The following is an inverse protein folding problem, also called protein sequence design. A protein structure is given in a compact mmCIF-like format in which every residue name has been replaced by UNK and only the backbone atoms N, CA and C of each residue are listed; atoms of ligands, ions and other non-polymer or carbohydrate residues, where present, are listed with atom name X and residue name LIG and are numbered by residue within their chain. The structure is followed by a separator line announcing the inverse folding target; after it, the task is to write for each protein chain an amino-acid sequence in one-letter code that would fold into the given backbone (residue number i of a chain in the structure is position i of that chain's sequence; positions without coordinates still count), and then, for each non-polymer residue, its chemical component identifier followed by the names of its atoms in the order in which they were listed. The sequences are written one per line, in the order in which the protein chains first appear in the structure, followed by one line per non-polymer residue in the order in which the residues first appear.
data_IF_373552789523
#
_entry.id   IF_373552789523
#
_cell.length_a   1.000
_cell.length_b   1.000
_cell.length_c   1.000
_cell.angle_alpha   90.00
_cell.angle_beta   90.00
_cell.angle_gamma   90.00
#
_symmetry.space_group_name_H-M   'P 1'
#
loop_
_entity.id
_entity.type
_entity.pdbx_description
1 polymer ?
#
# COMPACT_ATOMS: atom_id res chain seq x y z
N UNK A 1 12.44 12.16 6.66
CA UNK A 1 11.32 11.42 5.91
C UNK A 1 12.13 10.59 4.95
N UNK A 2 11.66 9.56 4.64
CA UNK A 2 11.54 8.14 3.41
C UNK A 2 10.44 7.92 2.29
N UNK A 3 10.82 8.16 1.08
CA UNK A 3 9.57 7.98 0.04
C UNK A 3 9.74 6.43 -0.15
N UNK A 4 8.24 5.98 -0.28
CA UNK A 4 8.24 4.19 -0.35
C UNK A 4 7.70 4.54 -1.78
N UNK A 5 7.58 3.79 -2.60
CA UNK A 5 7.25 3.46 -3.86
C UNK A 5 6.75 2.28 -4.29
N UNK A 6 5.71 1.29 -4.63
CA UNK A 6 5.37 -0.26 -4.46
C UNK A 6 4.06 0.14 -5.67
N UNK A 7 4.46 -1.56 -5.83
CA UNK A 7 3.19 -1.75 -6.61
C UNK A 7 2.73 -3.51 -6.85
N UNK A 8 1.23 -3.76 -7.04
CA UNK A 8 0.31 -4.57 -6.66
C UNK A 8 -0.29 -4.58 -7.44
N UNK A 9 -0.67 -5.59 -8.19
CA UNK A 9 -2.01 -6.57 -9.00
C UNK A 9 -3.30 -6.11 -8.24
N UNK A 10 -4.49 -5.72 -9.34
CA UNK A 10 -5.72 -5.98 -8.55
C UNK A 10 -6.42 -6.16 -9.44
N UNK A 11 -7.57 -7.30 -8.94
CA UNK A 11 -8.67 -8.26 -9.27
C UNK A 11 -9.73 -7.11 -10.24
N UNK A 12 -9.77 -7.55 -11.30
CA UNK A 12 -10.26 -6.28 -12.53
C UNK A 12 -12.22 -5.98 -11.89
N UNK A 13 -12.40 -7.65 -11.90
CA UNK A 13 -13.73 -7.47 -10.92
C UNK A 13 -14.06 -6.43 -9.43
N UNK A 14 -12.94 -6.57 -8.72
CA UNK A 14 -13.22 -5.98 -7.60
C UNK A 14 -12.74 -4.31 -7.32
N UNK A 15 -12.11 -3.52 -9.12
CA UNK A 15 -11.46 -2.46 -9.29
C UNK A 15 -12.57 -1.49 -8.10
N UNK A 16 -13.90 -1.44 -8.87
CA UNK A 16 -15.07 -0.26 -8.44
C UNK A 16 -15.41 -0.96 -6.59
N UNK A 17 -15.36 -2.03 -6.18
CA UNK A 17 -15.26 -1.86 -4.66
C UNK A 17 -13.88 -1.20 -3.78
N UNK A 18 -12.93 -1.36 -4.38
CA UNK A 18 -11.43 -0.94 -4.11
C UNK A 18 -11.54 0.71 -3.66
N UNK A 19 -12.23 1.53 -5.12
CA UNK A 19 -12.18 3.05 -5.14
C UNK A 19 -13.05 3.19 -3.87
N UNK A 20 -14.06 2.71 -4.33
CA UNK A 20 -15.33 2.87 -3.13
C UNK A 20 -14.83 2.66 -1.27
N UNK A 21 -13.88 1.67 -0.86
CA UNK A 21 -13.50 1.45 0.19
C UNK A 21 -12.54 2.63 0.69
N UNK A 22 -11.66 3.14 -0.89
CA UNK A 22 -10.35 4.11 -0.53
C UNK A 22 -10.93 5.43 -0.42
N UNK A 23 -12.49 5.54 -0.73
CA UNK A 23 -13.10 7.19 -0.47
C UNK A 23 -12.79 7.37 0.88
N UNK A 24 -12.20 6.71 1.79
CA UNK A 24 -12.74 7.17 3.45
C UNK A 24 -11.59 5.74 4.17
N UNK A 25 -10.93 6.22 3.88
CA UNK A 25 -9.38 5.22 4.49
C UNK A 25 -9.44 5.48 6.20
N UNK A 26 -9.42 4.77 6.89
CA UNK A 26 -9.16 4.80 8.18
C UNK A 26 -8.44 5.32 9.00
N UNK A 27 -8.25 6.26 9.84
CA UNK A 27 -7.08 6.91 10.22
C UNK A 27 -6.13 6.27 11.16
N UNK A 28 -6.29 4.63 11.37
CA UNK A 28 -5.14 3.82 12.65
C UNK A 28 -4.05 3.34 10.84
N UNK A 29 -4.44 3.31 9.95
CA UNK A 29 -4.07 2.87 8.90
C UNK A 29 -2.89 4.05 8.37
N UNK A 30 -3.07 5.14 8.52
CA UNK A 30 -1.75 6.03 8.53
C UNK A 30 -1.35 6.68 9.32
N UNK A 31 -1.17 5.76 10.07
CA UNK A 31 -0.01 6.54 11.45
C UNK A 31 1.27 6.23 10.76
N UNK A 32 2.03 7.63 11.16
CA UNK A 32 3.83 7.75 10.39
C UNK A 32 3.78 8.41 8.99
N UNK A 33 2.78 8.08 8.34
CA UNK A 33 2.77 8.00 6.66
C UNK A 33 2.04 9.26 5.81
N UNK A 34 2.22 10.11 5.27
CA UNK A 34 1.63 11.17 5.15
C UNK A 34 1.70 11.12 3.19
N UNK A 35 0.96 11.90 2.89
CA UNK A 35 0.81 11.93 0.98
C UNK A 35 0.75 10.61 0.90
N UNK A 36 -0.10 9.92 1.00
CA UNK A 36 -0.40 8.07 0.51
C UNK A 36 -1.39 8.52 -0.76
N UNK A 37 -0.85 7.99 -1.92
CA UNK A 37 -1.21 8.21 -2.96
C UNK A 37 -1.38 6.68 -3.86
N UNK A 38 -2.60 6.16 -4.26
CA UNK A 38 -2.64 4.96 -5.19
C UNK A 38 -2.59 5.46 -6.58
N UNK A 39 -2.30 5.39 -7.24
CA UNK A 39 -2.82 4.99 -9.07
C UNK A 39 -3.37 3.72 -9.50
N UNK A 40 -4.07 3.75 -10.02
CA UNK A 40 -4.73 2.65 -11.09
C UNK A 40 -4.26 2.72 -12.38
N UNK A 41 -3.39 1.71 -12.82
CA UNK A 41 -3.27 1.61 -14.36
C UNK A 41 -4.41 0.18 -15.22
N UNK A 42 -5.24 0.81 -16.06
CA UNK A 42 -5.46 -0.13 -16.60
C UNK A 42 -5.30 0.33 -18.22
N UNK A 43 -5.20 -1.29 -18.71
CA UNK A 43 -5.95 -2.13 -18.86
C UNK A 43 -5.04 -3.86 -18.13
N UNK A 44 -3.78 -2.85 -17.55
CA UNK A 44 -2.94 -4.18 -16.58
C UNK A 44 -3.60 -4.33 -15.52
N UNK A 45 -4.39 -3.57 -14.62
CA UNK A 45 -4.86 -4.20 -13.17
C UNK A 45 -3.80 -3.88 -12.33
N UNK A 46 -2.81 -2.70 -12.46
CA UNK A 46 -2.06 -2.52 -11.19
C UNK A 46 -2.26 -1.12 -10.66
N UNK A 47 -1.71 -1.39 -9.38
CA UNK A 47 -1.74 -0.37 -8.35
C UNK A 47 -0.37 0.13 -8.34
N UNK A 48 -0.60 1.56 -8.47
CA UNK A 48 1.17 1.72 -8.19
C UNK A 48 0.99 3.24 -6.71
N UNK A 49 1.58 2.39 -5.66
CA UNK A 49 1.53 3.24 -4.35
C UNK A 49 2.43 4.50 -4.06
N UNK A 50 2.27 5.46 -3.12
CA UNK A 50 3.43 6.36 -3.16
C UNK A 50 3.17 6.45 -1.66
N UNK A 51 3.83 6.60 -0.55
CA UNK A 51 3.62 7.31 0.62
C UNK A 51 5.56 7.86 1.50
N UNK A 52 4.83 8.88 1.50
CA UNK A 52 5.88 9.21 2.60
C UNK A 52 5.92 8.71 4.09
N UNK A 53 7.41 8.31 4.68
CA UNK A 53 7.52 7.73 5.62
C UNK A 53 8.01 8.91 6.74
N UNK A 54 7.15 8.99 8.06
CA UNK A 54 8.13 9.37 9.06
C UNK A 54 8.55 9.12 10.36
N UNK A 55 9.07 8.02 10.17
CA UNK A 55 9.31 7.57 11.37
C UNK A 55 11.07 7.09 11.45
N UNK A 56 11.59 6.64 12.54
CA UNK A 56 12.85 6.23 12.21
C UNK A 56 13.47 4.51 11.50
N UNK A 57 12.43 3.78 12.20
CA UNK A 57 12.64 2.52 11.89
C UNK A 57 11.50 2.03 11.38
N UNK A 58 11.59 2.05 10.37
CA UNK A 58 10.23 1.40 8.85
C UNK A 58 10.11 -0.41 9.59
N UNK A 59 11.26 -0.73 9.79
CA UNK A 59 10.75 -2.47 10.39
C UNK A 59 9.94 -2.62 11.29
N UNK A 60 10.16 -1.84 12.79
CA UNK A 60 10.04 -1.40 13.54
C UNK A 60 8.46 -1.48 13.74
N UNK A 61 7.94 0.35 12.93
CA UNK A 61 6.99 0.70 12.92
C UNK A 61 5.81 -0.06 11.55
N UNK A 62 6.16 -0.74 10.43
CA UNK A 62 5.69 -1.83 10.12
C UNK A 62 5.42 -2.57 10.56
N UNK A 63 5.72 -3.40 11.95
CA UNK A 63 5.41 -4.42 12.69
C UNK A 63 4.87 -4.35 13.57
N UNK A 64 4.51 -3.06 13.95
CA UNK A 64 3.11 -2.53 14.59
C UNK A 64 2.10 -2.32 14.21
N UNK A 65 1.93 -1.71 12.99
CA UNK A 65 1.28 -1.45 11.62
C UNK A 65 0.51 -2.82 11.81
N UNK A 66 0.81 -3.83 11.31
CA UNK A 66 1.10 -5.42 11.51
C UNK A 66 0.41 -6.12 12.11
N UNK A 67 0.75 -5.58 13.63
CA UNK A 67 0.25 -5.99 14.68
C UNK A 67 -1.30 -5.21 15.25
N UNK A 68 -1.45 -4.08 14.91
CA UNK A 68 -2.86 -3.32 15.26
C UNK A 68 -3.73 -3.90 14.78
N UNK A 69 -4.84 -4.35 15.45
CA UNK A 69 -6.71 -4.89 14.79
C UNK A 69 -7.26 -4.01 13.87
N UNK A 70 -6.94 -2.70 13.57
CA UNK A 70 -7.52 -1.84 12.81
C UNK A 70 -7.22 -1.82 11.71
N UNK A 71 -5.55 -2.04 11.63
CA UNK A 71 -5.10 -2.28 10.30
C UNK A 71 -5.05 -3.60 9.88
N UNK A 72 -5.29 -4.89 10.87
CA UNK A 72 -5.56 -6.08 10.26
C UNK A 72 -7.11 -6.09 9.51
N UNK A 73 -8.12 -5.63 9.93
CA UNK A 73 -9.19 -5.43 9.55
C UNK A 73 -9.38 -4.64 8.09
N UNK A 74 -8.70 -3.38 7.97
CA UNK A 74 -8.68 -3.03 6.91
C UNK A 74 -8.06 -3.77 5.45
N UNK A 75 -6.94 -5.04 5.75
CA UNK A 75 -6.02 -5.61 4.89
C UNK A 75 -7.02 -7.08 4.79
N UNK A 76 -7.82 -7.27 5.75
CA UNK A 76 -8.88 -8.27 5.46
C UNK A 76 -9.73 -8.03 4.54
N UNK A 77 -9.99 -6.89 4.66
CA UNK A 77 -11.11 -6.17 3.60
C UNK A 77 -10.28 -5.52 1.85
N UNK A 78 -9.66 -6.05 1.91
CA UNK A 78 -8.70 -5.30 0.58
C UNK A 78 -7.60 -6.68 0.09
N UNK A 79 -6.81 -7.04 0.85
CA UNK A 79 -5.83 -8.11 0.53
C UNK A 79 -7.08 -9.19 -0.31
N UNK A 80 -8.32 -9.80 -0.12
CA UNK A 80 -8.69 -10.40 -1.25
C UNK A 80 -8.97 -9.89 -2.76
N UNK A 81 -8.87 -8.61 -3.07
CA UNK A 81 -9.36 -7.45 -4.35
C UNK A 81 -7.91 -7.62 -4.53
N UNK A 82 -6.54 -7.85 -3.94
CA UNK A 82 -5.35 -7.68 -4.99
C UNK A 82 -4.96 -9.11 -5.24
N UNK A 83 -3.99 -8.65 -6.50
CA UNK A 83 -2.92 -9.60 -6.52
C UNK A 83 -1.26 -9.22 -6.42
N UNK A 84 -0.95 -9.64 -5.50
CA UNK A 84 0.44 -9.66 -5.33
C UNK A 84 1.22 -10.13 -6.35
N UNK A 85 2.19 -9.19 -6.71
CA UNK A 85 3.35 -9.64 -7.90
C UNK A 85 4.02 -10.84 -7.34
N UNK A 86 4.38 -11.87 -8.40
CA UNK A 86 5.39 -12.98 -7.86
C UNK A 86 6.89 -12.49 -7.49
N UNK A 87 7.08 -10.89 -8.28
CA UNK A 87 8.67 -10.51 -8.02
C UNK A 87 8.48 -9.99 -6.63
N UNK A 88 7.77 -9.95 -6.03
CA UNK A 88 7.86 -9.87 -4.69
C UNK A 88 8.65 -10.40 -3.48
N UNK A 89 9.36 -9.30 -3.04
CA UNK A 89 10.25 -10.25 -1.20
C UNK A 89 9.32 -10.82 -0.53
N UNK A 90 10.34 -11.99 -0.03
CA UNK A 90 9.60 -12.53 0.73
C UNK A 90 8.68 -11.95 2.04
N UNK A 91 7.60 -11.93 2.73
CA UNK A 91 7.33 -11.59 3.53
C UNK A 91 6.42 -9.91 3.27
N UNK A 92 6.25 -9.68 2.04
CA UNK A 92 5.70 -8.08 1.54
C UNK A 92 4.57 -8.70 0.67
N UNK A 93 3.87 -7.55 0.57
CA UNK A 93 2.50 -7.77 0.08
C UNK A 93 2.44 -7.21 -1.01
N UNK A 94 3.05 -5.79 -1.12
CA UNK A 94 3.21 -5.15 -2.04
C UNK A 94 4.75 -5.20 -2.48
N UNK A 95 5.17 -5.03 -3.86
CA UNK A 95 6.23 -5.23 -4.50
C UNK A 95 6.76 -3.92 -4.18
N UNK A 96 8.21 -3.30 -3.09
CA UNK A 96 8.84 -2.47 -3.19
C UNK A 96 9.37 -2.12 -4.40
N UNK A 97 9.47 -0.99 -4.58
CA UNK A 97 9.92 -0.24 -5.61
C UNK A 97 11.12 0.86 -5.53
N UNK A 98 12.53 0.44 -6.08
CA UNK A 98 13.38 1.27 -5.67
C UNK A 98 13.59 3.01 -6.31
N UNK A 99 13.65 4.02 -5.29
CA UNK A 99 13.89 5.42 -6.12
C UNK A 99 14.77 5.35 -7.11
N UNK A 100 14.64 5.75 -8.07
CA UNK A 100 15.91 6.14 -8.93
C UNK A 100 16.10 7.32 -9.29
N UNK A 101 14.98 8.67 -9.15
CA UNK A 101 15.34 9.57 -9.06
C UNK A 101 13.97 10.75 -8.27
N UNK A 102 14.79 12.04 -7.81
CA UNK A 102 13.64 12.56 -6.94
C UNK A 102 13.88 14.21 -7.35
N UNK A 103 12.95 15.34 -7.91
CA UNK A 103 13.57 16.38 -7.67
C UNK A 103 12.30 17.23 -7.11
N UNK A 104 13.05 18.36 -6.47
CA UNK A 104 11.89 18.80 -5.49
C UNK A 104 10.62 19.76 -6.47
#
# INVERSE_FOLDING_TARGET
MKRMGMVIGIKPERIEEYKTTHAAVWPEVLAKISDCTIFLREPENLLFGYFEYHGQDWAADSAKMAADPKTQEWWAIHNPMQTPLASRNEGDWWAMAEEVFHTD
#
